data_IF_360821036216
#
_entry.id   IF_360821036216
#
_cell.length_a   1.000
_cell.length_b   1.000
_cell.length_c   1.000
_cell.angle_alpha   90.00
_cell.angle_beta   90.00
_cell.angle_gamma   90.00
#
_symmetry.space_group_name_H-M   'P 1'
#
loop_
_entity.id
_entity.type
_entity.pdbx_description
1 polymer ?
#
# COMPACT_ATOMS: atom_id res chain seq x y z
N UNK A 1 -11.69 26.73 2.30
CA UNK A 1 -10.62 27.18 2.63
C UNK A 1 -10.00 25.87 1.86
N UNK A 2 -9.44 26.26 0.83
CA UNK A 2 -8.47 25.79 -0.38
C UNK A 2 -7.77 24.47 -0.11
N UNK A 3 -7.56 23.65 0.61
CA UNK A 3 -6.63 22.99 0.33
C UNK A 3 -5.99 22.30 -1.24
N UNK A 4 -4.33 21.86 -0.24
CA UNK A 4 -3.42 21.30 -0.75
C UNK A 4 -3.91 19.72 -2.34
N UNK A 5 -4.06 20.11 -3.69
CA UNK A 5 -4.17 19.06 -3.87
C UNK A 5 -3.39 17.58 -4.04
N UNK A 6 -4.01 16.51 -4.07
CA UNK A 6 -3.21 15.24 -4.06
C UNK A 6 -3.18 14.92 -5.22
N UNK A 7 -2.19 14.84 -6.27
CA UNK A 7 -2.40 13.81 -7.44
C UNK A 7 -2.32 12.17 -7.18
N UNK A 8 -3.04 11.92 -8.15
CA UNK A 8 -2.58 10.32 -8.66
C UNK A 8 -1.78 10.09 -9.80
N UNK A 9 -0.43 9.80 -9.36
CA UNK A 9 0.31 9.48 -10.32
C UNK A 9 0.57 8.62 -11.00
N UNK A 10 -0.07 7.44 -10.90
CA UNK A 10 0.18 5.98 -11.27
C UNK A 10 -1.35 5.40 -10.71
N UNK A 11 -1.81 4.43 -11.62
CA UNK A 11 -3.01 3.00 -11.05
C UNK A 11 -3.27 1.93 -12.27
N UNK A 12 -2.64 0.85 -11.48
CA UNK A 12 -3.19 -0.17 -12.53
C UNK A 12 -4.24 -1.29 -11.67
N UNK A 13 -5.03 -2.22 -12.06
CA UNK A 13 -5.51 -2.91 -11.88
C UNK A 13 -4.96 -4.16 -12.84
N UNK A 14 -5.60 -5.62 -12.30
CA UNK A 14 -5.60 -6.84 -12.54
C UNK A 14 -6.36 -7.92 -11.93
N UNK A 15 -6.77 -9.18 -12.32
CA UNK A 15 -7.57 -9.99 -11.80
C UNK A 15 -6.80 -11.41 -12.29
N UNK A 16 -6.40 -12.16 -11.28
CA UNK A 16 -6.44 -13.46 -11.60
C UNK A 16 -7.18 -14.79 -11.23
N UNK A 17 -8.04 -14.93 -10.28
CA UNK A 17 -9.10 -16.09 -9.94
C UNK A 17 -9.77 -15.05 -9.13
N UNK A 18 -11.23 -15.72 -9.36
CA UNK A 18 -12.37 -15.20 -8.51
C UNK A 18 -12.21 -15.92 -6.69
N UNK A 19 -11.50 -16.90 -6.74
CA UNK A 19 -11.60 -17.82 -5.31
C UNK A 19 -10.38 -18.58 -5.23
N UNK A 20 -9.81 -19.08 -3.95
CA UNK A 20 -8.64 -19.45 -3.82
C UNK A 20 -8.11 -20.34 -4.25
N UNK A 21 -9.15 -21.45 -4.33
CA UNK A 21 -8.78 -22.55 -4.95
C UNK A 21 -8.63 -22.70 -6.60
N UNK A 22 -8.56 -21.93 -7.06
CA UNK A 22 -8.10 -20.90 -8.53
C UNK A 22 -6.99 -20.34 -8.99
N UNK A 23 -6.48 -20.19 -7.31
CA UNK A 23 -5.47 -19.41 -7.50
C UNK A 23 -3.65 -20.62 -7.69
N UNK A 24 -3.31 -20.12 -9.08
CA UNK A 24 -2.30 -20.79 -9.20
C UNK A 24 -1.06 -21.18 -8.54
N UNK A 25 -0.98 -20.11 -7.73
CA UNK A 25 0.19 -19.65 -6.38
C UNK A 25 -0.24 -18.94 -5.25
N UNK A 26 -0.06 -19.63 -4.27
CA UNK A 26 -0.65 -18.55 -3.12
C UNK A 26 0.39 -17.39 -2.44
N UNK A 27 1.81 -17.36 -3.10
CA UNK A 27 3.01 -16.68 -3.07
C UNK A 27 3.25 -15.79 -4.01
N UNK A 28 2.82 -15.66 -4.92
CA UNK A 28 3.03 -15.17 -5.83
C UNK A 28 1.28 -14.41 -6.33
N UNK A 29 0.87 -13.64 -6.10
CA UNK A 29 -0.34 -12.44 -5.95
C UNK A 29 0.02 -11.43 -7.28
N UNK A 30 -1.00 -11.32 -7.94
CA UNK A 30 -1.15 -10.33 -9.40
C UNK A 30 -0.15 -8.93 -9.05
N UNK A 31 -0.61 -8.62 -8.00
CA UNK A 31 0.33 -7.69 -7.38
C UNK A 31 1.65 -6.83 -7.76
N UNK A 32 2.24 -8.28 -8.13
CA UNK A 32 3.70 -8.43 -8.61
C UNK A 32 3.32 -7.12 -10.41
N UNK A 33 2.26 -7.70 -11.08
CA UNK A 33 2.28 -7.03 -12.56
C UNK A 33 1.65 -5.59 -11.85
N UNK A 34 0.69 -5.48 -11.37
CA UNK A 34 -0.07 -4.32 -11.21
C UNK A 34 0.83 -3.24 -10.62
N UNK A 35 1.67 -3.62 -9.61
CA UNK A 35 2.89 -2.92 -8.82
C UNK A 35 4.00 -2.47 -9.95
N UNK A 36 4.19 -3.16 -10.63
CA UNK A 36 5.31 -2.71 -11.93
C UNK A 36 4.59 -1.84 -12.61
N UNK A 37 3.51 -1.89 -13.33
CA UNK A 37 2.77 -0.87 -14.15
C UNK A 37 2.63 0.63 -13.09
N UNK A 38 2.12 0.46 -11.88
CA UNK A 38 1.39 1.20 -11.71
C UNK A 38 2.99 2.44 -11.37
N UNK A 39 4.05 1.53 -10.48
CA UNK A 39 5.73 2.01 -10.88
C UNK A 39 6.24 3.23 -12.16
N UNK A 40 5.85 2.26 -13.34
CA UNK A 40 5.85 2.65 -14.51
C UNK A 40 5.37 3.66 -14.62
N UNK A 41 4.08 3.91 -14.54
CA UNK A 41 3.58 4.67 -14.84
C UNK A 41 3.68 6.14 -13.73
N UNK A 42 3.79 6.27 -12.89
CA UNK A 42 4.35 7.01 -11.93
C UNK A 42 5.72 7.40 -11.78
N UNK A 43 6.16 6.95 -12.56
CA UNK A 43 8.09 7.37 -13.00
C UNK A 43 8.49 7.50 -11.40
N UNK A 44 8.30 6.47 -10.32
CA UNK A 44 8.88 6.78 -9.32
C UNK A 44 9.57 5.02 -8.90
N UNK A 45 10.46 5.47 -8.14
CA UNK A 45 11.59 4.06 -7.32
C UNK A 45 10.77 4.32 -6.42
N UNK A 46 11.19 2.81 -5.88
CA UNK A 46 10.80 2.54 -4.42
C UNK A 46 11.09 3.36 -3.11
N UNK A 47 12.11 4.04 -3.25
CA UNK A 47 12.87 4.84 -2.58
C UNK A 47 12.04 6.04 -2.42
N UNK A 48 11.33 6.37 -3.16
CA UNK A 48 10.81 7.58 -3.57
C UNK A 48 9.05 7.42 -2.48
N UNK A 49 8.91 6.32 -2.04
CA UNK A 49 7.78 5.99 -1.24
C UNK A 49 7.82 5.92 0.42
N UNK A 50 7.50 7.46 0.66
CA UNK A 50 7.36 7.61 2.00
C UNK A 50 6.43 6.72 3.04
N UNK A 51 5.36 5.91 2.41
CA UNK A 51 4.09 5.03 2.72
C UNK A 51 3.64 4.27 1.72
N UNK A 52 3.45 3.36 2.30
CA UNK A 52 1.97 2.26 1.55
C UNK A 52 0.89 2.15 2.46
N UNK A 53 -0.23 2.43 1.51
CA UNK A 53 -1.61 1.13 2.09
C UNK A 53 -1.56 0.46 1.17
N UNK A 54 -1.50 -0.87 1.86
CA UNK A 54 -2.13 -1.93 0.93
C UNK A 54 -2.92 -3.13 2.33
N UNK A 55 -3.74 -3.81 0.82
CA UNK A 55 -5.02 -4.31 1.29
C UNK A 55 -4.56 -5.54 2.43
N UNK A 56 -4.77 -5.50 3.61
CA UNK A 56 -4.71 -6.45 4.40
C UNK A 56 -6.05 -6.82 4.91
N UNK A 57 -6.85 -8.02 4.07
CA UNK A 57 -7.58 -8.66 4.45
C UNK A 57 -7.15 -10.13 5.45
N UNK A 58 -5.92 -10.38 5.39
CA UNK A 58 -5.18 -11.09 6.72
C UNK A 58 -3.63 -10.77 6.99
N UNK A 59 -3.33 -11.40 7.47
CA UNK A 59 -1.74 -10.64 8.16
C UNK A 59 -0.65 -11.30 6.94
N UNK A 60 -0.97 -12.17 6.47
CA UNK A 60 -0.14 -13.00 5.84
C UNK A 60 -0.15 -11.96 4.04
N UNK A 61 -1.14 -11.61 3.37
CA UNK A 61 -1.57 -10.94 2.33
C UNK A 61 -0.87 -9.17 2.72
N UNK A 62 -0.25 -8.74 3.42
CA UNK A 62 0.55 -7.79 3.30
C UNK A 62 2.01 -8.31 3.42
N UNK A 63 2.24 -9.12 4.25
CA UNK A 63 3.81 -9.75 3.66
C UNK A 63 4.03 -10.10 2.01
N UNK A 64 2.88 -10.93 1.86
CA UNK A 64 3.37 -10.89 0.35
C UNK A 64 3.13 -10.10 -0.59
N UNK A 65 2.46 -9.15 -0.77
CA UNK A 65 2.23 -8.29 -1.36
C UNK A 65 3.37 -6.65 -1.23
N UNK A 66 4.20 -6.95 0.08
CA UNK A 66 5.24 -6.22 0.10
C UNK A 66 6.71 -6.95 -0.73
N UNK A 67 6.38 -8.53 -0.99
CA UNK A 67 7.41 -9.10 -1.45
C UNK A 67 7.15 -8.90 -2.86
N UNK A 68 5.64 -9.15 -3.59
CA UNK A 68 4.86 -8.80 -5.38
C UNK A 68 5.62 -7.06 -5.47
N UNK A 69 5.55 -6.57 -4.34
CA UNK A 69 6.28 -5.05 -5.09
C UNK A 69 6.96 -4.36 -5.28
N UNK A 70 8.08 -5.57 -3.92
CA UNK A 70 9.38 -5.48 -4.59
C UNK A 70 10.21 -4.64 -3.51
N UNK A 71 9.58 -4.65 -2.41
CA UNK A 71 9.92 -3.48 -1.19
C UNK A 71 10.87 -4.24 -0.58
N UNK A 72 11.05 -6.01 -0.76
CA UNK A 72 11.57 -7.05 0.17
C UNK A 72 11.76 -8.24 -0.83
N UNK A 73 12.56 -8.96 -0.84
CA UNK A 73 12.60 -10.37 -1.10
C UNK A 73 11.77 -11.34 -0.71
N UNK A 74 11.51 -12.31 -1.82
CA UNK A 74 10.40 -13.54 -1.55
C UNK A 74 10.87 -14.32 -0.19
N UNK A 75 10.11 -14.04 0.94
CA UNK A 75 10.36 -14.65 2.37
C UNK A 75 11.01 -13.35 3.56
N UNK A 76 11.61 -12.85 2.77
CA UNK A 76 11.89 -11.43 3.72
C UNK A 76 11.25 -10.56 4.37
N UNK A 77 9.63 -11.06 3.88
CA UNK A 77 8.47 -10.21 4.30
C UNK A 77 8.74 -10.14 6.29
N UNK A 78 9.14 -11.09 7.24
CA UNK A 78 8.55 -11.02 8.43
C UNK A 78 9.64 -10.19 8.95
N UNK A 79 11.39 -10.13 7.85
CA UNK A 79 12.25 -9.12 8.57
C UNK A 79 11.83 -7.58 8.13
N UNK A 80 11.04 -7.69 7.02
CA UNK A 80 11.09 -6.07 6.67
C UNK A 80 10.40 -5.56 7.81
N UNK A 81 9.06 -5.98 7.91
CA UNK A 81 8.28 -5.48 9.22
C UNK A 81 8.58 -5.78 10.66
N UNK A 82 9.37 -5.98 10.76
CA UNK A 82 10.04 -6.39 12.05
C UNK A 82 10.39 -5.09 12.74
N UNK A 83 10.74 -5.09 13.85
CA UNK A 83 11.48 -3.75 14.88
C UNK A 83 10.29 -2.87 14.73
N UNK A 84 8.89 -2.44 14.36
CA UNK A 84 8.39 -1.83 14.36
C UNK A 84 8.52 -0.80 13.07
N UNK A 85 9.38 -1.39 12.11
CA UNK A 85 9.68 -0.57 10.65
C UNK A 85 8.35 0.15 9.86
N UNK A 86 7.35 -0.47 10.51
CA UNK A 86 5.91 -0.50 9.29
C UNK A 86 4.66 0.57 10.53
N UNK A 87 5.26 0.97 11.97
CA UNK A 87 4.38 1.26 12.31
C UNK A 87 4.65 2.99 12.28
N UNK A 88 3.51 3.93 12.73
CA UNK A 88 3.28 4.93 12.55
C UNK A 88 4.43 5.71 12.98
N UNK A 89 5.62 6.36 12.41
CA UNK A 89 6.76 7.24 12.50
C UNK A 89 8.16 6.16 12.58
N UNK A 90 7.68 4.92 12.18
CA UNK A 90 8.72 4.03 11.56
C UNK A 90 9.13 4.29 10.82
N UNK A 91 10.72 3.71 9.73
CA UNK A 91 11.16 3.98 8.57
C UNK A 91 10.15 3.90 7.43
N UNK A 92 9.36 3.23 7.49
CA UNK A 92 8.42 2.72 5.98
C UNK A 92 6.82 3.03 6.69
N UNK A 93 6.56 3.77 6.73
CA UNK A 93 4.67 4.04 7.42
C UNK A 93 3.96 3.19 6.37
N UNK A 94 3.29 2.37 6.74
CA UNK A 94 2.32 1.03 6.54
C UNK A 94 1.20 1.05 7.22
N UNK A 95 0.15 1.07 6.58
CA UNK A 95 -1.61 0.99 7.02
C UNK A 95 -1.78 1.69 8.55
N UNK A 96 -1.26 3.17 8.39
CA UNK A 96 -1.36 3.57 9.88
C UNK A 96 -2.35 4.35 9.55
N UNK A 97 -3.20 3.90 9.18
CA UNK A 97 -5.18 4.11 9.40
C UNK A 97 -5.47 3.12 10.83
N UNK A 98 -5.01 2.06 10.47
CA UNK A 98 -4.78 0.97 11.50
C UNK A 98 -5.62 -0.45 10.09
N UNK A 99 -5.23 -0.25 8.90
CA UNK A 99 -5.76 -0.89 7.88
C UNK A 99 -7.02 -1.74 7.88
N UNK A 100 -7.08 -2.81 6.95
CA UNK A 100 -8.63 -3.66 6.75
C UNK A 100 -8.84 -4.25 8.52
N UNK A 101 -7.36 -4.43 9.14
CA UNK A 101 -7.43 -5.93 10.08
C UNK A 101 -8.09 -4.36 11.54
N UNK A 102 -7.66 -3.21 11.56
CA UNK A 102 -7.99 -2.16 12.78
C UNK A 102 -9.14 -1.06 12.75
N UNK A 103 -9.08 -0.87 11.60
CA UNK A 103 -10.11 0.53 11.16
C UNK A 103 -10.92 0.00 10.66
N UNK A 104 -11.63 -0.60 9.17
CA UNK A 104 -12.36 -1.01 8.80
C UNK A 104 -12.22 -2.13 7.62
N UNK A 105 -13.25 -3.37 7.45
CA UNK A 105 -12.73 -4.53 6.17
C UNK A 105 -14.21 -4.02 5.29
N UNK A 106 -14.38 -2.75 4.83
CA UNK A 106 -15.85 -3.27 3.96
C UNK A 106 -15.58 -3.90 2.60
N UNK A 107 -14.99 -4.69 2.38
CA UNK A 107 -14.67 -5.53 1.11
C UNK A 107 -14.08 -4.55 -0.30
N UNK A 108 -14.64 -4.58 -1.22
CA UNK A 108 -14.55 -3.55 -2.10
C UNK A 108 -14.96 -1.79 -2.34
N UNK A 109 -14.93 -1.37 -0.99
CA UNK A 109 -14.56 0.28 -0.90
C UNK A 109 -13.41 0.06 -0.17
N UNK A 110 -12.93 -0.76 -0.12
CA UNK A 110 -11.43 -0.19 0.58
C UNK A 110 -10.04 0.92 0.25
N UNK A 111 -10.39 0.82 -1.61
CA UNK A 111 -9.53 1.66 -2.17
C UNK A 111 -9.67 3.49 -2.05
N UNK A 112 -10.98 3.59 -1.14
CA UNK A 112 -11.51 4.79 -1.34
C UNK A 112 -10.98 5.16 -0.11
N UNK A 113 -11.12 4.49 1.09
CA UNK A 113 -10.24 4.38 2.33
C UNK A 113 -8.55 4.18 2.43
N UNK A 114 -7.94 3.91 1.39
CA UNK A 114 -6.88 3.71 0.82
C UNK A 114 -5.70 5.34 0.48
N UNK A 115 -7.13 5.64 -0.77
CA UNK A 115 -7.12 7.14 -0.93
C UNK A 115 -7.26 8.34 0.04
N UNK A 116 -8.11 7.81 1.06
CA UNK A 116 -8.76 8.78 1.84
C UNK A 116 -7.20 8.67 2.86
N UNK A 117 -6.85 7.87 3.39
CA UNK A 117 -5.83 7.72 3.95
C UNK A 117 -4.41 8.70 3.63
N UNK A 118 -3.90 8.50 2.05
CA UNK A 118 -2.93 9.50 1.82
C UNK A 118 -3.40 10.64 1.53
N UNK A 119 -4.28 11.46 1.61
CA UNK A 119 -4.92 12.17 1.57
C UNK A 119 -5.22 12.98 2.70
N UNK A 120 -5.10 12.56 3.77
CA UNK A 120 -5.15 12.85 5.02
C UNK A 120 -3.62 12.87 5.82
N UNK A 121 -3.31 11.92 5.41
CA UNK A 121 -1.09 12.57 6.04
C UNK A 121 -0.87 13.88 5.29
N UNK A 122 -0.95 13.37 4.01
CA UNK A 122 -0.36 14.51 2.95
C UNK A 122 -0.44 16.13 3.29
N UNK A 123 -2.07 15.72 4.17
CA UNK A 123 -2.17 17.16 4.31
C UNK A 123 -1.94 18.12 6.09
N UNK A 124 -0.95 17.13 6.41
CA UNK A 124 -0.27 17.47 7.75
C UNK A 124 -1.52 17.23 9.07
N UNK A 125 -2.72 16.81 8.98
CA UNK A 125 -3.77 16.40 9.64
C UNK A 125 -3.41 15.05 10.56
N UNK A 126 -2.84 15.63 11.25
CA UNK A 126 -2.31 13.88 12.38
C UNK A 126 -3.62 13.69 12.88
N UNK A 127 -4.40 13.36 12.43
CA UNK A 127 -5.34 11.53 12.85
C UNK A 127 -5.64 10.54 12.27
N UNK A 128 -4.57 9.98 11.79
CA UNK A 128 -4.35 8.47 11.65
C UNK A 128 -4.95 8.70 9.65
N UNK A 129 -4.25 7.94 9.25
CA UNK A 129 -4.67 6.86 7.49
C UNK A 129 -3.63 7.39 6.77
N UNK A 130 -3.23 6.88 5.67
CA UNK A 130 -1.35 7.36 5.23
C UNK A 130 -1.11 6.73 4.03
N UNK A 131 -1.60 6.83 2.74
CA UNK A 131 -1.13 6.01 1.43
C UNK A 131 -0.16 7.12 0.67
N UNK A 132 0.64 6.42 -0.34
CA UNK A 132 1.57 6.39 -1.55
C UNK A 132 1.36 7.66 -2.14
N UNK A 133 2.18 8.50 -1.96
CA UNK A 133 2.33 9.75 -3.11
C UNK A 133 3.51 10.53 -2.72
N UNK A 134 4.65 10.87 -3.66
CA UNK A 134 5.67 11.77 -3.79
C UNK A 134 5.10 13.72 -3.64
N UNK A 135 6.23 14.07 -2.66
CA UNK A 135 6.08 15.34 -2.15
C UNK A 135 6.65 16.26 -3.61
N UNK A 136 5.60 16.87 -4.47
CA UNK A 136 6.11 17.47 -5.73
C UNK A 136 5.65 19.05 -4.78
N UNK A 137 6.83 19.42 -4.28
CA UNK A 137 7.80 20.88 -4.73
C UNK A 137 8.42 21.03 -5.58
N UNK A 138 7.30 21.93 -6.91
CA UNK A 138 7.77 22.45 -8.07
C UNK A 138 7.78 21.03 -9.54
#
# INVERSE_FOLDING_TARGET
>A
MKKQPVWVLGAAESHDHAIISQMPDLTSPISKDTGARAFGMAGVVHSDIDLAMIYDSFTYTVLVTLEALGFCKPGEGPEFVANQRTAPGGDFAMNTSGGGLSYTHPGHVWDVFSIRGCETVKRGDWRTSTCITRNCSN
#
